data_IF_960088173999
#
_entry.id   IF_960088173999
#
_cell.length_a   1.000
_cell.length_b   1.000
_cell.length_c   1.000
_cell.angle_alpha   90.00
_cell.angle_beta   90.00
_cell.angle_gamma   90.00
#
_symmetry.space_group_name_H-M   'P 1'
#
loop_
_entity.id
_entity.type
_entity.pdbx_description
1 polymer ?
#
# COMPACT_ATOMS: atom_id res chain seq x y z
N UNK A 1 -32.16 -26.74 -6.11
CA UNK A 1 -30.84 -27.36 -5.47
C UNK A 1 -29.67 -27.36 -6.52
N UNK A 2 -28.30 -26.53 -6.43
CA UNK A 2 -27.64 -26.53 -6.56
C UNK A 2 -26.58 -27.47 -7.11
N UNK A 3 -25.85 -27.61 -8.04
CA UNK A 3 -24.90 -28.89 -8.15
C UNK A 3 -23.72 -28.59 -6.67
N UNK A 4 -23.28 -29.75 -6.34
CA UNK A 4 -22.62 -29.19 -5.11
C UNK A 4 -21.38 -29.29 -5.39
N UNK A 5 -21.00 -29.29 -7.01
CA UNK A 5 -19.73 -29.24 -7.77
C UNK A 5 -19.33 -27.45 -8.21
N UNK A 6 -20.61 -26.71 -8.06
CA UNK A 6 -21.07 -25.43 -8.51
C UNK A 6 -20.27 -24.25 -7.04
N UNK A 7 -19.08 -23.75 -7.46
CA UNK A 7 -18.33 -23.09 -6.56
C UNK A 7 -18.80 -21.58 -6.89
N UNK A 8 -19.29 -21.33 -7.48
CA UNK A 8 -20.07 -20.05 -7.99
C UNK A 8 -20.54 -19.15 -6.15
N UNK A 9 -21.60 -20.33 -5.66
CA UNK A 9 -22.19 -19.36 -4.42
C UNK A 9 -20.79 -18.85 -3.55
N UNK A 10 -19.96 -20.45 -3.33
CA UNK A 10 -18.60 -20.01 -2.49
C UNK A 10 -17.59 -18.98 -2.93
N UNK A 11 -17.26 -18.48 -4.14
CA UNK A 11 -16.66 -17.67 -4.71
C UNK A 11 -17.62 -16.06 -4.57
N UNK A 12 -18.42 -16.33 -4.69
CA UNK A 12 -19.38 -14.64 -4.27
C UNK A 12 -19.37 -14.26 -3.30
N UNK A 13 -19.39 -15.53 -2.31
CA UNK A 13 -19.26 -15.19 -0.79
C UNK A 13 -17.56 -14.82 0.05
N UNK A 14 -16.75 -14.38 -1.14
CA UNK A 14 -15.26 -14.95 -0.49
C UNK A 14 -14.96 -12.71 -0.19
N UNK A 15 -14.89 -12.42 1.46
CA UNK A 15 -14.06 -11.40 1.13
C UNK A 15 -13.00 -11.17 1.44
N UNK A 16 -12.30 -10.88 0.53
CA UNK A 16 -11.30 -10.74 -0.31
C UNK A 16 -10.17 -9.75 1.11
N UNK A 17 -10.63 -8.75 1.48
CA UNK A 17 -10.14 -8.20 2.68
C UNK A 17 -10.12 -9.33 4.47
N UNK A 18 -10.93 -9.21 4.79
CA UNK A 18 -11.00 -10.33 5.83
C UNK A 18 -9.98 -11.64 5.40
N UNK A 19 -9.94 -12.02 4.49
CA UNK A 19 -8.69 -12.49 4.21
C UNK A 19 -7.54 -12.68 3.90
N UNK A 20 -7.48 -11.69 3.54
CA UNK A 20 -5.34 -10.87 3.20
C UNK A 20 -5.09 -10.24 4.53
N UNK A 21 -6.34 -10.41 5.92
CA UNK A 21 -6.15 -10.09 7.28
C UNK A 21 -5.71 -11.44 8.04
N UNK A 22 -6.37 -12.75 7.41
CA UNK A 22 -6.56 -13.73 8.06
C UNK A 22 -4.89 -14.45 7.16
N UNK A 23 -4.56 -14.39 6.11
CA UNK A 23 -3.07 -14.27 5.30
C UNK A 23 -2.05 -14.02 5.98
N UNK A 24 -1.82 -12.22 6.74
CA UNK A 24 -1.13 -12.06 7.09
C UNK A 24 -1.08 -12.34 8.72
N UNK A 25 -1.70 -12.43 9.34
CA UNK A 25 -1.70 -13.23 10.28
C UNK A 25 -1.23 -14.73 10.62
N UNK A 26 -1.57 -15.29 9.83
CA UNK A 26 -0.81 -16.72 9.41
C UNK A 26 0.36 -16.44 8.89
N UNK A 27 0.55 -15.93 7.71
CA UNK A 27 1.97 -15.63 7.96
C UNK A 27 2.85 -14.77 8.49
N UNK A 28 2.57 -14.20 9.50
CA UNK A 28 2.76 -13.34 10.84
C UNK A 28 3.64 -14.52 11.74
N UNK A 29 2.58 -15.37 12.22
CA UNK A 29 1.98 -16.53 13.03
C UNK A 29 4.16 -17.22 12.69
N UNK A 30 3.85 -18.26 11.61
CA UNK A 30 4.61 -18.75 11.12
C UNK A 30 6.25 -18.13 11.02
N UNK A 31 6.34 -17.02 11.19
CA UNK A 31 7.61 -16.26 11.48
C UNK A 31 8.39 -16.71 12.54
N UNK A 32 7.13 -17.59 13.36
CA UNK A 32 7.80 -18.12 15.32
C UNK A 32 8.82 -19.48 14.62
N UNK A 33 8.52 -20.08 13.60
CA UNK A 33 9.03 -21.21 13.62
C UNK A 33 9.84 -21.75 12.12
N UNK A 34 9.36 -20.63 11.29
CA UNK A 34 9.67 -20.85 9.80
C UNK A 34 10.49 -19.38 9.51
N UNK A 35 11.32 -20.20 8.48
CA UNK A 35 12.26 -19.07 8.05
C UNK A 35 11.48 -18.02 6.73
N UNK A 36 11.68 -16.75 6.56
CA UNK A 36 10.80 -15.75 5.54
C UNK A 36 10.40 -15.80 4.43
N UNK A 37 11.80 -16.12 3.78
CA UNK A 37 12.03 -16.71 2.35
C UNK A 37 10.62 -17.90 1.86
N UNK A 38 10.58 -19.02 2.93
CA UNK A 38 9.48 -20.05 2.63
C UNK A 38 7.97 -19.75 2.92
N UNK A 39 7.98 -18.55 3.82
CA UNK A 39 6.59 -18.06 4.02
C UNK A 39 6.23 -17.53 2.95
N UNK A 40 6.73 -16.38 2.25
CA UNK A 40 6.60 -16.01 1.43
C UNK A 40 6.44 -16.89 0.36
N UNK A 41 7.76 -17.79 -0.17
CA UNK A 41 7.17 -18.76 -1.31
C UNK A 41 5.76 -19.53 -1.26
N UNK A 42 5.31 -19.62 0.32
CA UNK A 42 4.01 -20.34 0.94
C UNK A 42 2.83 -19.08 -0.19
N UNK A 43 2.82 -17.63 0.70
CA UNK A 43 2.08 -16.91 0.26
C UNK A 43 1.68 -16.97 -1.27
N UNK A 44 2.96 -17.04 -1.89
CA UNK A 44 3.03 -16.83 -3.64
C UNK A 44 2.02 -17.98 -4.18
N UNK A 45 2.65 -19.08 -4.02
CA UNK A 45 1.87 -20.08 -4.06
C UNK A 45 0.46 -20.67 -3.24
N UNK A 46 0.02 -19.72 -2.44
CA UNK A 46 -1.22 -19.85 -1.85
C UNK A 46 -2.14 -19.00 -2.77
N UNK A 47 -1.80 -17.33 -3.52
CA UNK A 47 -2.22 -17.03 -4.10
C UNK A 47 -2.35 -17.04 -5.90
N UNK A 48 -1.55 -17.91 -6.34
CA UNK A 48 -1.30 -18.79 -8.00
C UNK A 48 -2.61 -19.47 -7.83
N UNK A 49 -2.76 -20.52 -6.81
CA UNK A 49 -3.42 -21.67 -6.59
C UNK A 49 -4.95 -20.95 -6.19
N UNK A 50 -5.15 -19.63 -5.99
CA UNK A 50 -6.56 -19.08 -5.46
C UNK A 50 -6.65 -18.68 -7.37
N UNK A 51 -5.80 -17.96 -7.72
CA UNK A 51 -6.34 -17.19 -8.82
C UNK A 51 -6.18 -18.29 -9.73
N UNK A 52 -5.82 -19.52 -9.94
CA UNK A 52 -6.05 -20.75 -10.94
C UNK A 52 -7.50 -20.89 -10.53
N UNK A 53 -8.02 -21.31 -9.81
CA UNK A 53 -8.82 -21.76 -9.33
C UNK A 53 -10.28 -20.75 -9.76
N UNK A 54 -10.16 -19.50 -9.25
CA UNK A 54 -11.43 -18.96 -8.92
C UNK A 54 -11.18 -17.33 -10.39
N UNK A 55 -10.17 -17.18 -11.32
CA UNK A 55 -10.24 -16.43 -12.28
C UNK A 55 -10.56 -17.32 -13.66
N UNK A 56 -11.35 -16.46 -14.28
CA UNK A 56 -11.80 -16.65 -15.82
C UNK A 56 -10.36 -16.53 -16.79
N UNK A 57 -9.95 -17.26 -17.51
CA UNK A 57 -8.72 -17.56 -18.35
C UNK A 57 -9.10 -18.50 -19.31
N UNK A 58 -8.33 -18.54 -20.18
CA UNK A 58 -7.99 -19.23 -21.54
C UNK A 58 -6.34 -20.09 -20.75
N UNK A 59 -6.70 -21.23 -21.00
CA UNK A 59 -5.48 -21.73 -20.77
C UNK A 59 -4.02 -21.25 -21.23
N UNK A 60 -3.54 -21.44 -21.00
CA UNK A 60 -1.39 -20.53 -21.25
C UNK A 60 -1.34 -19.32 -22.10
N UNK A 61 -3.10 -18.33 -22.10
CA UNK A 61 -3.11 -16.79 -22.49
C UNK A 61 -3.30 -16.08 -21.27
N UNK A 62 -2.55 -15.44 -20.96
CA UNK A 62 -2.13 -14.28 -19.87
C UNK A 62 -3.18 -12.86 -20.31
N UNK A 63 -3.13 -12.64 -21.15
CA UNK A 63 -4.29 -11.39 -21.89
C UNK A 63 -5.70 -12.10 -21.52
N UNK A 64 -6.30 -12.90 -21.47
CA UNK A 64 -7.68 -13.27 -21.11
C UNK A 64 -8.01 -13.17 -19.27
N UNK A 65 -7.01 -13.77 -18.59
CA UNK A 65 -7.27 -13.38 -17.09
C UNK A 65 -7.80 -12.63 -16.56
N UNK A 66 -8.77 -12.41 -16.02
CA UNK A 66 -10.05 -11.72 -15.53
C UNK A 66 -10.35 -12.28 -13.60
N UNK A 67 -10.26 -11.39 -12.79
CA UNK A 67 -10.70 -11.72 -11.69
C UNK A 67 -11.79 -10.98 -11.39
N UNK A 68 -13.10 -11.44 -10.87
CA UNK A 68 -13.95 -10.78 -10.55
C UNK A 68 -14.32 -9.76 -9.08
N UNK A 69 -14.95 -8.34 -8.77
CA UNK A 69 -14.92 -7.99 -7.99
C UNK A 69 -14.69 -8.44 -6.51
N UNK A 70 -15.12 -9.74 -6.13
CA UNK A 70 -14.58 -10.02 -4.96
C UNK A 70 -12.99 -10.47 -4.36
N UNK A 71 -12.18 -10.81 -5.69
CA UNK A 71 -11.05 -11.06 -5.55
C UNK A 71 -10.17 -10.16 -6.00
N UNK A 72 -10.88 -8.78 -7.04
CA UNK A 72 -9.88 -8.15 -7.60
C UNK A 72 -8.52 -7.54 -6.72
N UNK A 73 -8.92 -7.11 -5.86
CA UNK A 73 -7.97 -6.48 -4.67
C UNK A 73 -7.20 -7.63 -4.22
N UNK A 74 -7.27 -8.37 -3.82
CA UNK A 74 -6.60 -9.99 -3.05
C UNK A 74 -4.99 -9.91 -3.69
N UNK A 75 -4.44 -10.04 -5.10
CA UNK A 75 -3.67 -9.86 -5.46
C UNK A 75 -2.84 -8.66 -4.95
N UNK A 76 -3.25 -7.58 -4.95
CA UNK A 76 -2.90 -5.89 -4.72
C UNK A 76 -2.32 -6.33 -2.93
N UNK A 77 -3.53 -7.01 -2.16
CA UNK A 77 -2.94 -6.75 -0.94
C UNK A 77 -1.57 -7.96 -0.64
N UNK A 78 -1.74 -8.86 -1.22
CA UNK A 78 -0.58 -9.82 -1.53
C UNK A 78 1.01 -9.43 -1.09
N UNK A 79 0.69 -8.12 -2.48
CA UNK A 79 2.04 -7.94 -3.41
C UNK A 79 2.60 -6.72 -2.38
N UNK A 80 1.57 -6.05 -1.08
CA UNK A 80 1.98 -5.03 -0.30
C UNK A 80 2.24 -5.82 1.09
N UNK A 81 1.49 -6.88 1.72
CA UNK A 81 2.12 -8.14 2.66
C UNK A 81 3.04 -8.32 2.22
N UNK A 82 3.65 -9.00 1.09
CA UNK A 82 5.30 -9.72 0.74
C UNK A 82 5.81 -8.34 1.26
N UNK A 83 5.59 -7.34 0.91
CA UNK A 83 6.72 -6.02 1.36
C UNK A 83 6.85 -5.58 2.22
N UNK A 84 5.85 -5.79 3.04
CA UNK A 84 5.81 -5.34 4.34
C UNK A 84 6.68 -5.48 5.58
N UNK A 85 6.88 -4.93 6.80
CA UNK A 85 7.68 -4.87 7.27
C UNK A 85 7.35 -6.15 8.84
N UNK A 86 6.20 -7.07 7.95
CA UNK A 86 5.66 -7.81 8.64
C UNK A 86 6.58 -9.15 8.57
N UNK A 87 7.08 -9.29 6.83
CA UNK A 87 7.83 -10.69 6.45
C UNK A 87 9.40 -9.65 6.41
N UNK A 88 9.42 -8.41 5.76
CA UNK A 88 10.53 -8.27 5.43
C UNK A 88 11.18 -7.21 6.28
N UNK A 89 12.28 -8.15 7.18
CA UNK A 89 13.01 -7.40 8.78
C UNK A 89 14.35 -6.61 8.51
N UNK A 90 14.39 -6.81 6.88
CA UNK A 90 15.61 -5.69 6.74
C UNK A 90 15.14 -4.56 7.74
N UNK A 91 16.61 -3.98 8.32
CA UNK A 91 16.40 -2.54 8.42
C UNK A 91 15.48 -2.23 9.56
N UNK A 92 15.26 -3.31 10.36
CA UNK A 92 14.04 -3.26 11.51
C UNK A 92 14.79 -4.09 12.44
N UNK A 93 14.38 -3.38 13.84
CA UNK A 93 15.12 -4.59 14.85
C UNK A 93 14.27 -5.60 15.41
N UNK A 94 14.49 -6.59 16.01
CA UNK A 94 14.28 -7.83 16.50
C UNK A 94 12.71 -7.30 17.60
N UNK A 95 13.33 -6.08 18.15
CA UNK A 95 11.41 -5.77 18.92
C UNK A 95 10.66 -4.80 17.67
N UNK A 96 11.29 -3.91 17.57
CA UNK A 96 10.36 -3.21 16.51
C UNK A 96 9.19 -4.29 15.41
N UNK A 97 10.05 -5.62 15.17
CA UNK A 97 9.61 -6.25 14.43
C UNK A 97 8.36 -7.25 15.03
N UNK A 98 8.79 -7.15 16.66
CA UNK A 98 8.01 -8.19 17.50
C UNK A 98 6.51 -7.37 18.00
N UNK A 99 6.86 -6.16 17.85
CA UNK A 99 6.11 -4.62 18.28
C UNK A 99 4.57 -4.77 16.96
N UNK A 100 5.32 -4.59 15.85
CA UNK A 100 4.05 -4.75 14.55
C UNK A 100 3.69 -5.49 14.28
N UNK A 101 4.14 -6.67 14.90
CA UNK A 101 3.35 -8.00 14.47
C UNK A 101 1.66 -8.30 15.75
N UNK A 102 2.60 -7.81 17.29
CA UNK A 102 2.11 -8.04 18.56
C UNK A 102 0.50 -7.32 17.73
N UNK A 103 0.84 -5.82 17.28
CA UNK A 103 -0.39 -4.89 17.13
C UNK A 103 -1.11 -5.51 15.75
N UNK A 104 -0.82 -6.27 14.46
CA UNK A 104 -1.65 -6.86 13.53
C UNK A 104 -2.62 -8.04 14.41
N UNK A 105 -1.97 -9.00 15.19
CA UNK A 105 -2.55 -9.88 15.69
C UNK A 105 -4.33 -8.86 16.59
N UNK A 106 -3.64 -8.26 17.38
CA UNK A 106 -4.90 -7.29 17.81
C UNK A 106 -6.31 -6.78 17.23
N UNK A 107 -5.69 -6.08 16.53
CA UNK A 107 -6.66 -4.84 15.45
C UNK A 107 -7.61 -5.50 14.63
N UNK A 108 -8.70 -4.65 14.40
CA UNK A 108 -9.95 -5.26 13.83
C UNK A 108 -9.35 -5.54 12.04
N UNK A 109 -9.80 -5.81 11.58
CA UNK A 109 -10.13 -6.20 9.62
C UNK A 109 -9.54 -4.60 9.21
N UNK A 110 -10.53 -3.41 9.57
CA UNK A 110 -9.61 -2.13 8.76
C UNK A 110 -9.05 -1.67 9.28
N UNK A 111 -7.98 -1.86 10.05
CA UNK A 111 -6.79 -1.61 10.99
C UNK A 111 -5.74 -2.52 10.51
N UNK A 112 -5.99 -3.30 10.24
CA UNK A 112 -5.13 -4.56 9.63
C UNK A 112 -4.45 -4.35 8.59
N UNK A 113 -5.87 -3.83 7.05
CA UNK A 113 -5.63 -3.70 6.50
C UNK A 113 -4.80 -2.42 5.84
N UNK A 114 -4.90 -1.29 6.52
CA UNK A 114 -4.22 -0.23 5.96
C UNK A 114 -2.42 -0.56 6.48
N UNK A 115 -2.72 -1.31 7.88
CA UNK A 115 -0.76 -1.89 8.24
C UNK A 115 -0.31 -2.83 6.20
N UNK A 116 -1.35 -3.20 6.03
CA UNK A 116 -0.54 -4.27 5.01
C UNK A 116 -0.60 -3.22 3.71
N UNK A 117 -1.91 -2.73 3.38
CA UNK A 117 -1.64 -1.49 2.19
C UNK A 117 -2.02 -0.01 2.66
N UNK A 118 -0.69 0.40 3.38
CA UNK A 118 -1.33 2.16 3.86
C UNK A 118 -2.09 3.02 2.57
N UNK A 119 -3.12 3.47 3.50
CA UNK A 119 -3.40 4.74 2.19
C UNK A 119 -2.65 5.87 2.14
N UNK A 120 -3.22 6.85 0.91
CA UNK A 120 -2.47 7.63 0.65
C UNK A 120 -3.74 8.63 -0.06
N UNK A 121 -3.65 9.59 0.43
CA UNK A 121 -4.72 10.82 0.22
C UNK A 121 -3.76 12.01 -0.31
N UNK A 122 -4.30 12.52 -1.27
CA UNK A 122 -3.38 13.62 -2.24
C UNK A 122 -4.47 14.75 -1.56
N UNK A 123 -4.03 16.13 -1.67
CA UNK A 123 -4.64 17.44 -1.53
C UNK A 123 -3.78 18.60 -2.59
N UNK A 124 -4.68 19.16 -3.31
CA UNK A 124 -3.99 20.00 -4.32
C UNK A 124 -4.63 20.92 -4.65
N UNK A 125 -5.03 22.35 -5.38
CA UNK A 125 -5.88 22.96 -5.34
C UNK A 125 -6.63 22.83 -6.38
N UNK A 126 -6.66 21.57 -6.62
CA UNK A 126 -7.75 21.48 -7.51
C UNK A 126 -8.76 20.27 -6.88
N UNK A 127 -10.20 20.82 -6.20
CA UNK A 127 -11.20 19.94 -5.88
C UNK A 127 -10.39 19.18 -4.32
N UNK A 128 -11.58 18.47 -3.81
CA UNK A 128 -11.51 18.04 -2.81
C UNK A 128 -10.10 16.88 -2.35
N UNK A 129 -9.55 16.93 -1.24
CA UNK A 129 -9.00 15.55 -0.75
C UNK A 129 -9.20 14.00 -1.64
N UNK A 130 -8.42 13.63 -1.92
CA UNK A 130 -8.82 12.76 -2.81
C UNK A 130 -7.62 11.40 -2.73
N UNK A 131 -8.01 9.84 -3.02
CA UNK A 131 -7.23 8.71 -2.47
C UNK A 131 -6.64 8.39 -3.91
N UNK A 132 -5.41 8.39 -3.47
CA UNK A 132 -3.86 7.61 -4.97
C UNK A 132 -4.00 6.56 -4.14
N UNK A 133 -3.10 5.82 -5.83
CA UNK A 133 -2.20 4.91 -5.64
C UNK A 133 -0.91 4.83 -4.71
N UNK A 134 -0.71 3.91 -3.85
CA UNK A 134 0.39 3.66 -2.99
C UNK A 134 1.61 3.55 -4.00
N UNK A 135 1.74 4.63 -5.03
CA UNK A 135 2.68 4.63 -6.02
C UNK A 135 3.62 6.01 -6.41
N UNK A 136 4.70 5.57 -7.07
CA UNK A 136 5.72 6.44 -7.39
C UNK A 136 5.21 7.48 -8.17
N UNK A 137 4.45 7.37 -8.89
CA UNK A 137 3.74 8.35 -9.86
C UNK A 137 2.70 9.52 -9.72
N UNK A 138 2.24 8.84 -7.80
CA UNK A 138 1.29 9.92 -7.10
C UNK A 138 2.41 11.08 -6.79
N UNK A 139 3.67 11.21 -7.15
CA UNK A 139 4.37 11.90 -5.99
C UNK A 139 4.14 13.15 -6.88
N UNK A 140 3.96 14.38 -6.80
CA UNK A 140 4.16 15.32 -7.87
C UNK A 140 4.00 16.45 -6.54
N UNK A 141 5.08 17.21 -7.38
CA UNK A 141 5.67 18.51 -6.73
C UNK A 141 4.86 19.65 -6.18
N UNK A 142 3.67 19.65 -6.57
CA UNK A 142 2.63 20.61 -6.39
C UNK A 142 1.46 20.06 -5.97
N UNK A 143 1.37 18.80 -5.18
CA UNK A 143 0.37 18.47 -4.24
C UNK A 143 0.92 18.28 -3.10
N UNK A 144 0.04 18.15 -1.60
CA UNK A 144 0.40 17.41 -0.32
C UNK A 144 -0.46 15.92 -0.56
N UNK A 145 0.64 14.90 0.58
CA UNK A 145 0.14 13.67 0.34
C UNK A 145 -0.03 13.70 1.79
N UNK A 146 -0.97 12.98 2.39
CA UNK A 146 -1.08 12.36 3.74
C UNK A 146 -1.07 10.84 3.49
N UNK A 147 0.07 10.21 4.17
CA UNK A 147 0.28 8.78 4.53
C UNK A 147 -0.20 7.89 5.70
N UNK A 148 -0.89 7.36 5.76
CA UNK A 148 -1.37 6.15 6.73
C UNK A 148 -0.79 5.19 6.68
N UNK A 149 0.20 4.74 7.29
CA UNK A 149 0.87 3.40 7.23
C UNK A 149 0.38 2.46 8.52
N UNK A 150 -0.81 3.31 9.64
CA UNK A 150 -1.10 2.78 10.65
C UNK A 150 -0.60 3.05 11.52
N UNK A 151 0.95 2.80 11.84
CA UNK A 151 2.10 3.13 12.47
C UNK A 151 3.03 4.65 12.45
N UNK A 152 2.34 5.39 11.26
CA UNK A 152 3.17 6.44 10.96
C UNK A 152 1.96 7.40 10.08
N UNK A 153 1.66 8.66 10.80
CA UNK A 153 1.15 9.32 9.96
C UNK A 153 1.91 10.25 9.31
N UNK A 154 2.14 10.43 8.12
CA UNK A 154 2.94 11.30 7.12
C UNK A 154 2.61 12.22 6.20
N UNK A 155 2.56 13.65 6.80
CA UNK A 155 2.23 15.08 6.08
C UNK A 155 3.65 15.09 5.02
N UNK A 156 3.36 14.70 3.52
CA UNK A 156 4.51 15.07 2.49
C UNK A 156 3.99 16.03 1.63
N UNK A 157 5.01 17.26 1.74
CA UNK A 157 5.39 17.93 0.83
C UNK A 157 5.97 18.14 -0.50
N UNK A 158 4.87 18.37 -1.53
CA UNK A 158 5.94 18.13 -2.48
C UNK A 158 6.72 19.51 -2.96
N UNK A 159 8.06 19.72 -3.64
CA UNK A 159 8.66 20.60 -3.87
C UNK A 159 8.18 21.77 -4.30
N UNK A 160 7.15 22.28 -4.57
CA UNK A 160 6.68 23.30 -4.96
C UNK A 160 5.50 23.58 -4.01
N UNK A 161 5.31 23.28 -3.58
CA UNK A 161 4.64 23.58 -2.09
C UNK A 161 5.24 23.62 -0.90
N UNK A 162 6.22 22.83 -0.98
CA UNK A 162 7.40 23.42 0.16
C UNK A 162 7.92 24.82 0.23
N UNK A 163 8.40 24.93 -1.17
CA UNK A 163 8.89 26.52 -1.61
C UNK A 163 8.01 27.39 -0.99
N UNK A 164 6.60 26.98 -1.81
CA UNK A 164 5.30 28.29 -1.33
C UNK A 164 5.38 28.15 0.42
N UNK A 165 5.60 27.30 0.32
CA UNK A 165 5.54 27.54 2.39
C UNK A 165 6.49 28.12 2.78
N UNK A 166 7.59 27.84 2.49
CA UNK A 166 9.08 28.43 2.98
C UNK A 166 9.12 30.05 2.85
N UNK A 167 8.24 30.53 1.59
CA UNK A 167 8.20 31.80 1.14
C UNK A 167 7.43 32.83 2.21
N UNK A 168 6.51 32.15 2.50
CA UNK A 168 5.57 32.23 3.34
C UNK A 168 4.21 32.60 2.95
N UNK A 169 3.81 32.53 1.88
CA UNK A 169 3.16 32.74 1.01
C UNK A 169 1.43 32.25 1.69
N UNK A 170 1.38 31.52 2.46
CA UNK A 170 0.58 31.15 3.93
C UNK A 170 0.14 32.54 4.71
N UNK A 171 0.64 33.27 4.71
CA UNK A 171 0.57 34.53 6.04
C UNK A 171 -0.03 35.91 4.77
N UNK A 172 0.27 35.78 3.58
CA UNK A 172 -0.33 36.61 2.86
C UNK A 172 -2.27 36.59 2.80
N UNK A 173 -2.87 37.97 3.14
CA UNK A 173 -4.67 37.43 2.99
C UNK A 173 -4.55 36.98 1.48
N UNK A 174 -4.56 37.20 0.27
CA UNK A 174 -4.67 36.64 -1.13
C UNK A 174 -3.76 35.44 -1.08
N UNK A 175 -3.14 34.89 -0.53
CA UNK A 175 -3.11 33.69 -0.53
C UNK A 175 -3.90 32.81 0.39
N UNK A 176 -5.37 32.78 0.97
CA UNK A 176 -6.03 32.19 2.21
C UNK A 176 -6.01 30.51 1.53
N UNK A 177 -6.24 30.41 0.04
CA UNK A 177 -6.51 29.45 0.01
C UNK A 177 -5.16 28.23 -0.23
N UNK A 178 -4.21 28.73 0.13
CA UNK A 178 -2.93 28.20 0.05
C UNK A 178 -3.02 27.86 1.55
N UNK A 179 -2.86 28.43 2.65
CA UNK A 179 -2.79 28.29 3.83
C UNK A 179 -3.89 27.02 4.26
N UNK A 180 -5.04 27.74 4.13
CA UNK A 180 -5.88 25.84 3.90
C UNK A 180 -5.51 24.61 3.36
N UNK A 181 -5.12 24.58 2.41
CA UNK A 181 -4.30 23.60 1.91
C UNK A 181 -3.17 22.73 2.71
N UNK A 182 -2.69 23.83 3.21
CA UNK A 182 -1.36 23.34 4.59
C UNK A 182 -2.20 22.52 5.26
N UNK A 183 -3.03 23.31 5.75
CA UNK A 183 -3.95 23.23 7.39
C UNK A 183 -4.68 21.74 6.86
N UNK A 184 -5.43 21.19 6.33
CA UNK A 184 -6.13 20.47 5.79
C UNK A 184 -5.74 18.96 6.40
N UNK A 185 -4.05 18.24 5.54
CA UNK A 185 -3.60 17.13 5.46
C UNK A 185 -3.35 17.49 7.21
N UNK A 186 -3.01 18.10 8.21
CA UNK A 186 -2.64 18.23 9.38
C UNK A 186 -3.69 17.95 10.16
N UNK A 187 -5.10 18.43 9.67
CA UNK A 187 -6.37 18.37 10.36
C UNK A 187 -6.93 16.71 10.22
N UNK A 188 -6.73 16.28 9.55
CA UNK A 188 -7.06 15.11 8.75
C UNK A 188 -6.17 13.72 9.64
N UNK A 189 -4.71 14.17 9.58
CA UNK A 189 -3.89 13.48 10.57
C UNK A 189 -4.11 13.93 11.80
N UNK A 190 -4.59 14.63 12.17
CA UNK A 190 -4.74 14.77 14.16
C UNK A 190 -6.33 13.80 14.40
N UNK A 191 -7.01 13.77 13.30
CA UNK A 191 -8.25 13.00 13.54
C UNK A 191 -7.93 11.51 13.72
N UNK A 192 -7.02 10.89 12.96
CA UNK A 192 -6.60 9.42 12.52
C UNK A 192 -5.67 8.96 14.02
N UNK A 193 -5.18 10.16 14.40
CA UNK A 193 -4.11 10.00 15.54
C UNK A 193 -5.33 10.07 16.94
N UNK A 194 -6.02 10.93 16.93
CA UNK A 194 -6.93 10.78 17.87
C UNK A 194 -7.68 9.36 18.42
N UNK A 195 -8.15 8.95 17.10
CA UNK A 195 -8.94 7.76 16.98
C UNK A 195 -8.29 6.09 17.31
N UNK A 196 -6.65 6.27 17.38
CA UNK A 196 -5.63 5.39 17.12
C UNK A 196 -5.23 4.88 18.41
N UNK A 197 -5.09 3.36 18.78
CA UNK A 197 -4.24 2.82 19.24
C UNK A 197 -3.66 1.61 19.33
N UNK A 198 -2.00 1.78 19.18
CA UNK A 198 -0.98 3.05 19.88
C UNK A 198 -1.08 4.35 19.22
N UNK A 199 -0.77 5.12 19.46
CA UNK A 199 -0.97 6.57 18.91
C UNK A 199 0.24 6.49 17.57
N UNK A 200 0.19 6.74 16.63
CA UNK A 200 1.26 6.66 15.24
C UNK A 200 2.01 8.07 15.53
N UNK A 201 3.57 7.59 14.88
CA UNK A 201 4.40 8.52 14.97
C UNK A 201 4.03 9.59 13.95
N UNK A 202 3.69 10.84 14.22
CA UNK A 202 3.29 12.13 13.88
C UNK A 202 4.57 12.58 12.67
N UNK A 203 4.76 12.74 11.87
CA UNK A 203 6.33 12.85 10.30
C UNK A 203 5.32 14.13 9.68
N UNK A 204 6.32 15.48 9.77
CA UNK A 204 5.96 16.23 8.45
C UNK A 204 7.43 16.44 7.80
N UNK A 205 7.02 16.23 6.10
CA UNK A 205 8.60 16.48 5.47
C UNK A 205 8.03 16.52 4.10
N UNK A 206 9.32 16.70 3.71
CA UNK A 206 9.63 17.91 2.24
C UNK A 206 9.99 16.79 1.06
N UNK A 207 9.68 16.61 -0.10
CA UNK A 207 10.41 16.13 -1.21
C UNK A 207 11.43 16.03 -0.83
N UNK A 208 12.69 15.46 -1.48
CA UNK A 208 13.98 15.38 -1.46
C UNK A 208 14.63 15.59 -0.08
N UNK A 209 13.93 16.01 1.01
CA UNK A 209 14.67 16.11 2.59
C UNK A 209 14.57 14.48 3.32
N UNK A 210 15.10 14.44 4.42
CA UNK A 210 15.88 12.68 4.74
C UNK A 210 14.20 12.09 5.44
N UNK A 211 13.21 12.74 6.11
CA UNK A 211 12.17 12.13 6.19
C UNK A 211 11.16 11.54 5.57
N UNK A 212 11.58 12.22 3.78
CA UNK A 212 10.44 11.69 2.75
C UNK A 212 10.86 10.32 2.44
N UNK A 213 11.46 9.68 3.08
CA UNK A 213 12.23 8.38 2.95
C UNK A 213 10.63 7.47 3.48
N UNK A 214 10.07 7.45 4.66
CA UNK A 214 8.77 7.16 5.17
C UNK A 214 7.96 7.03 4.16
N UNK A 215 8.10 8.22 3.41
CA UNK A 215 6.42 7.94 2.26
C UNK A 215 7.67 6.90 1.10
N UNK A 216 8.49 7.22 0.58
CA UNK A 216 9.15 6.92 -0.36
C UNK A 216 9.48 5.01 -0.53
N UNK A 217 9.72 4.07 0.97
CA UNK A 217 9.81 3.27 1.05
C UNK A 217 8.62 2.34 0.89
N UNK A 218 7.85 2.88 1.12
CA UNK A 218 6.20 2.03 0.78
C UNK A 218 5.60 2.53 -0.24
N UNK A 219 5.87 3.06 -1.08
CA UNK A 219 5.44 3.29 -2.47
C UNK A 219 5.85 2.45 -3.68
N UNK A 220 4.63 1.75 -4.38
CA UNK A 220 4.79 1.13 -5.49
C UNK A 220 6.31 1.24 -6.59
N UNK A 221 7.20 1.23 -6.80
CA UNK A 221 8.40 1.37 -7.82
C UNK A 221 8.04 1.25 -9.24
N UNK A 222 6.72 1.77 -9.24
CA UNK A 222 6.58 1.88 -10.67
C UNK A 222 7.69 2.45 -12.06
N UNK A 223 8.24 3.88 -11.34
CA UNK A 223 9.27 4.67 -11.44
C UNK A 223 10.39 4.29 -11.19
N UNK A 224 11.63 3.55 -11.81
CA UNK A 224 12.88 3.40 -11.58
C UNK A 224 13.87 4.04 -12.15
N UNK A 225 14.84 4.11 -11.72
CA UNK A 225 16.38 4.49 -12.40
C UNK A 225 16.36 3.21 -13.53
N UNK A 226 15.75 2.05 -14.18
CA UNK A 226 15.72 1.16 -14.90
C UNK A 226 14.96 1.43 -16.12
N UNK A 227 14.01 2.12 -16.14
CA UNK A 227 12.96 2.71 -16.73
C UNK A 227 13.09 4.01 -17.66
N UNK A 228 13.25 3.79 -18.37
CA UNK A 228 14.43 4.88 -19.22
C UNK A 228 13.06 6.09 -19.82
N UNK A 229 11.59 5.80 -19.40
CA UNK A 229 10.50 6.57 -19.23
C UNK A 229 10.81 8.02 -18.90
N UNK A 230 9.63 9.10 -19.40
CA UNK A 230 9.95 10.33 -19.20
C UNK A 230 8.59 11.08 -18.34
N UNK A 231 7.95 10.01 -17.68
CA UNK A 231 6.50 9.44 -16.56
C UNK A 231 6.87 10.78 -15.82
N UNK A 232 6.08 11.48 -15.32
CA UNK A 232 6.67 12.18 -14.40
C UNK A 232 6.31 11.45 -13.08
N UNK A 233 6.90 11.96 -11.95
CA UNK A 233 6.43 11.21 -10.03
C UNK A 233 7.96 10.80 -10.30
N UNK A 234 8.14 10.54 -8.71
CA UNK A 234 9.18 10.17 -7.86
C UNK A 234 9.67 9.27 -8.53
N UNK A 235 11.60 9.58 -8.66
CA UNK A 235 11.85 7.90 -8.96
C UNK A 235 12.61 7.50 -8.13
N UNK A 236 11.95 6.18 -7.74
CA UNK A 236 12.41 4.87 -6.71
C UNK A 236 14.22 4.15 -7.49
N UNK A 237 14.91 4.37 -6.51
CA UNK A 237 16.23 3.83 -6.36
C UNK A 237 16.01 2.50 -5.54
N UNK A 238 15.58 1.37 -6.21
CA UNK A 238 15.29 -0.15 -5.70
C UNK A 238 15.20 -0.89 -6.98
N UNK A 239 15.87 -2.64 -6.31
CA UNK A 239 15.48 -3.45 -7.39
C UNK A 239 14.17 -4.46 -7.53
N UNK A 240 12.84 -3.46 -6.25
CA UNK A 240 12.11 -4.47 -5.89
C UNK A 240 11.27 -4.50 -7.11
N UNK A 241 10.24 -5.61 -7.51
CA UNK A 241 9.29 -5.43 -8.29
C UNK A 241 8.05 -4.66 -8.18
N UNK A 242 8.03 -3.74 -9.28
CA UNK A 242 6.39 -3.22 -9.09
C UNK A 242 5.30 -3.93 -9.28
N UNK A 243 4.23 -3.81 -8.43
CA UNK A 243 3.25 -4.49 -8.78
C UNK A 243 2.57 -4.57 -10.52
N UNK A 244 2.63 -4.05 -10.98
CA UNK A 244 2.72 -4.61 -12.95
C UNK A 244 3.26 -6.01 -12.97
N UNK A 245 4.75 -5.84 -12.99
CA UNK A 245 5.67 -6.96 -13.12
C UNK A 245 5.27 -8.36 -12.15
N UNK A 246 4.96 -7.96 -11.07
CA UNK A 246 4.29 -8.89 -9.93
C UNK A 246 3.31 -9.60 -10.80
N UNK A 247 1.84 -8.71 -10.88
CA UNK A 247 0.61 -9.03 -12.30
C UNK A 247 0.65 -10.01 -12.86
N UNK A 248 2.11 -9.42 -13.90
CA UNK A 248 2.06 -10.02 -14.64
C UNK A 248 2.74 -11.75 -14.82
N UNK A 249 3.51 -11.54 -13.83
CA UNK A 249 4.05 -13.08 -13.32
C UNK A 249 3.07 -13.98 -12.80
N UNK A 250 2.06 -13.15 -11.20
CA UNK A 250 1.10 -14.28 -11.45
C UNK A 250 0.16 -14.66 -12.31
N UNK A 251 -0.24 -13.77 -13.28
CA UNK A 251 -1.33 -14.25 -14.19
C UNK A 251 -0.43 -15.22 -15.34
N UNK A 252 0.75 -15.02 -15.62
CA UNK A 252 1.36 -16.36 -16.42
C UNK A 252 1.29 -17.30 -15.72
N UNK A 253 1.79 -17.37 -14.34
CA UNK A 253 1.82 -18.86 -13.76
C UNK A 253 0.06 -19.32 -13.63
N UNK A 254 -0.92 -18.23 -13.05
CA UNK A 254 -2.08 -18.72 -12.87
C UNK A 254 -2.67 -19.41 -13.70
N UNK A 255 -2.12 -19.25 -15.35
CA UNK A 255 -2.98 -19.56 -16.76
C UNK A 255 -2.37 -20.71 -17.54
N UNK A 256 -1.31 -21.40 -16.52
CA UNK A 256 -0.44 -22.29 -16.74
C UNK A 256 -1.02 -23.44 -15.69
N UNK A 257 -1.23 -23.35 -14.64
CA UNK A 257 -1.74 -24.34 -13.77
C UNK A 257 -2.79 -25.12 -14.10
#
# INVERSE_FOLDING_TARGET
HGDPNDASPIARSFDQEASAVLMARIATHRTETEEVPDILRWVDRSLIRLCSKFADYRKDDPGSFRLSQEFAMYPQFMFHLRRSQFLQLFNTSPDESAYYRSVLVRENTTNSLVMIQPSLLSYSFQGTPSPVLLDAASVSPDTILLLDTFFHVVVFHGEKIAMWRDQGYQDHEEHIHFKNLLIAPQTDAQRIMDQRFPVPRYIVCDQHKSEARFVIAKLNPSLTHNTNDGSAGERIFTDDVSLRVFMEHLMKLAVQS
#
